data_IF_533639424944
#
_entry.id   IF_533639424944
#
_cell.length_a   1.000
_cell.length_b   1.000
_cell.length_c   1.000
_cell.angle_alpha   90.00
_cell.angle_beta   90.00
_cell.angle_gamma   90.00
#
_symmetry.space_group_name_H-M   'P 1'
#
loop_
_entity.id
_entity.type
_entity.pdbx_description
1 polymer ?
#
# COMPACT_ATOMS: atom_id res chain seq x y z
N UNK A 1 -12.22 -6.71 3.03
CA UNK A 1 -10.76 -5.80 3.44
C UNK A 1 -11.51 -4.28 3.79
N UNK A 2 -10.64 -3.45 4.72
CA UNK A 2 -11.37 -2.01 5.12
C UNK A 2 -10.37 -1.29 4.45
N UNK A 3 -10.44 0.08 4.26
CA UNK A 3 -9.53 1.08 3.93
C UNK A 3 -10.15 2.09 5.17
N UNK A 4 -8.60 2.76 5.43
CA UNK A 4 -8.53 3.19 6.75
C UNK A 4 -7.91 4.42 6.01
N UNK A 5 -8.12 6.09 6.81
CA UNK A 5 -7.35 6.86 6.34
C UNK A 5 -7.33 7.68 5.09
N UNK A 6 -8.53 7.30 4.18
CA UNK A 6 -8.19 7.83 2.52
C UNK A 6 -9.11 9.20 2.94
N UNK A 7 -9.44 9.47 3.92
CA UNK A 7 -9.75 11.10 3.82
C UNK A 7 -8.84 12.08 4.31
N UNK A 8 -7.49 11.46 5.03
CA UNK A 8 -5.96 11.94 5.17
C UNK A 8 -5.27 12.08 4.33
N UNK A 9 -5.61 11.48 2.91
CA UNK A 9 -4.83 11.27 1.35
C UNK A 9 -5.36 11.94 0.42
N UNK A 10 -6.78 12.62 0.73
CA UNK A 10 -7.63 12.96 -0.67
C UNK A 10 -6.71 14.38 -0.89
N UNK A 11 -6.16 15.33 -0.33
CA UNK A 11 -5.65 16.50 -0.89
C UNK A 11 -4.03 16.16 -1.25
N UNK A 12 -3.81 15.06 -0.64
CA UNK A 12 -1.97 14.72 -1.40
C UNK A 12 -2.72 14.10 -3.00
N UNK A 13 -3.41 13.08 -2.84
CA UNK A 13 -4.14 12.70 -4.07
C UNK A 13 -3.64 13.91 -5.88
N UNK A 14 -4.18 15.39 -5.24
CA UNK A 14 -4.25 16.06 -5.92
C UNK A 14 -2.77 16.74 -6.05
N UNK A 15 -1.91 15.93 -5.60
CA UNK A 15 -0.45 16.91 -6.10
C UNK A 15 0.08 15.97 -7.42
N UNK A 16 0.78 16.63 -8.58
CA UNK A 16 1.26 15.87 -9.56
C UNK A 16 2.45 14.87 -8.69
N UNK A 17 2.93 14.77 -7.69
CA UNK A 17 4.58 14.17 -7.00
C UNK A 17 3.70 13.90 -5.96
N UNK A 18 2.64 13.36 -5.59
CA UNK A 18 2.58 12.98 -4.35
C UNK A 18 3.05 11.86 -3.46
N UNK A 19 3.79 11.90 -2.40
CA UNK A 19 3.88 10.61 -1.30
C UNK A 19 3.13 10.36 -0.05
N UNK A 20 2.59 9.45 0.01
CA UNK A 20 2.14 8.86 1.38
C UNK A 20 2.78 7.38 1.75
N UNK A 21 2.35 7.09 2.87
CA UNK A 21 2.32 5.48 3.21
C UNK A 21 1.58 4.94 3.35
N UNK A 22 1.23 3.59 3.56
CA UNK A 22 0.40 2.23 4.15
C UNK A 22 0.65 2.00 4.95
N UNK A 23 0.34 1.01 5.89
CA UNK A 23 0.06 -0.36 6.60
C UNK A 23 -0.91 -1.28 5.53
N UNK A 24 -0.57 -2.48 5.19
CA UNK A 24 -1.56 -3.40 4.57
C UNK A 24 -1.23 -4.89 5.41
N UNK A 25 -2.36 -5.49 5.44
CA UNK A 25 -2.51 -6.98 5.65
C UNK A 25 -3.85 -7.36 5.25
N UNK A 26 -4.25 -9.15 5.81
CA UNK A 26 -5.19 -9.57 5.57
C UNK A 26 -6.82 -9.21 5.77
N UNK A 27 -6.98 -7.82 6.73
CA UNK A 27 -7.79 -6.82 7.46
C UNK A 27 -8.14 -5.82 6.54
N UNK A 28 -6.96 -5.06 6.24
CA UNK A 28 -7.63 -3.78 5.04
C UNK A 28 -5.99 -2.94 4.95
N UNK A 29 -6.37 -1.77 4.76
CA UNK A 29 -5.34 -1.06 4.54
C UNK A 29 -5.46 0.31 5.35
N UNK A 30 -4.26 0.99 5.74
CA UNK A 30 -4.26 2.17 6.23
C UNK A 30 -3.25 2.87 5.73
N UNK A 31 -4.27 4.08 4.99
CA UNK A 31 -3.38 5.16 4.46
C UNK A 31 -3.29 6.39 5.60
N UNK A 32 -2.20 7.09 5.01
CA UNK A 32 -1.56 8.18 5.89
C UNK A 32 -0.53 9.16 5.63
N UNK A 33 -0.27 10.41 5.84
CA UNK A 33 0.85 11.42 5.66
C UNK A 33 2.21 10.70 5.43
N UNK A 34 2.96 10.62 4.25
CA UNK A 34 4.52 10.48 4.61
C UNK A 34 5.17 10.89 6.15
N UNK A 35 4.36 12.50 6.84
CA UNK A 35 5.13 12.62 7.70
C UNK A 35 5.06 12.18 9.33
N UNK A 36 4.01 11.01 8.88
CA UNK A 36 3.70 10.21 10.44
C UNK A 36 4.43 8.65 9.97
N UNK A 37 5.39 8.35 10.84
CA UNK A 37 6.00 7.01 11.20
C UNK A 37 5.37 6.09 10.93
N UNK A 38 5.34 4.77 10.49
CA UNK A 38 4.32 3.45 10.45
C UNK A 38 4.21 2.87 12.08
N UNK A 39 4.96 3.16 12.54
CA UNK A 39 5.06 2.85 14.42
C UNK A 39 3.86 4.06 14.92
N UNK A 40 3.77 4.95 14.24
CA UNK A 40 3.17 5.70 15.16
C UNK A 40 1.07 5.71 15.08
N UNK A 41 0.89 4.37 13.80
CA UNK A 41 -0.30 4.87 13.37
C UNK A 41 -0.52 3.18 13.15
N UNK A 42 -2.01 2.92 14.04
CA UNK A 42 -2.69 1.57 13.70
C UNK A 42 -3.72 1.57 14.25
N UNK A 43 -4.33 0.71 13.30
CA UNK A 43 -5.65 0.08 13.86
C UNK A 43 -5.89 -1.19 14.17
N UNK A 44 -7.38 -1.44 14.76
CA UNK A 44 -7.44 -2.56 16.10
C UNK A 44 -6.47 -4.21 15.21
N UNK A 45 -6.52 -3.95 13.73
CA UNK A 45 -6.53 -5.34 13.44
C UNK A 45 -5.32 -5.07 12.30
N UNK A 46 -4.79 -3.76 12.27
CA UNK A 46 -3.31 -3.37 11.46
C UNK A 46 -2.34 -3.22 12.14
N UNK A 47 -1.52 -3.19 12.31
CA UNK A 47 -0.21 -3.59 13.46
C UNK A 47 0.84 -3.32 12.55
N UNK A 48 1.86 -2.54 12.58
CA UNK A 48 3.39 -2.51 12.44
C UNK A 48 3.85 -2.44 13.95
N UNK A 49 4.84 -3.12 13.76
CA UNK A 49 6.06 -3.57 14.53
C UNK A 49 7.38 -3.63 13.93
N UNK A 50 8.71 -3.04 14.42
CA UNK A 50 9.96 -3.64 13.67
C UNK A 50 10.51 -4.66 13.68
N UNK A 51 11.17 -5.17 12.88
CA UNK A 51 11.74 -6.43 13.26
C UNK A 51 10.68 -7.17 12.64
N UNK A 52 9.70 -7.06 11.92
CA UNK A 52 8.38 -7.93 11.23
C UNK A 52 8.03 -8.84 12.22
N UNK A 53 7.45 -8.24 13.62
CA UNK A 53 6.55 -8.85 14.72
C UNK A 53 5.39 -8.36 14.75
N UNK A 54 4.95 -7.38 14.14
CA UNK A 54 3.55 -6.66 13.58
C UNK A 54 3.48 -7.69 12.89
N UNK A 55 2.22 -7.53 12.42
CA UNK A 55 1.04 -8.06 11.12
C UNK A 55 0.63 -7.61 10.03
N UNK A 56 1.60 -6.33 9.47
CA UNK A 56 1.22 -5.49 8.54
C UNK A 56 2.42 -5.11 7.74
N UNK A 57 2.68 -5.22 6.43
CA UNK A 57 3.39 -4.54 5.21
C UNK A 57 3.17 -3.19 5.60
N UNK A 58 4.80 -2.36 5.40
CA UNK A 58 4.37 -1.18 5.72
C UNK A 58 5.14 -1.09 4.17
N UNK A 59 4.33 0.23 3.40
CA UNK A 59 4.53 0.56 2.19
C UNK A 59 4.92 2.16 1.47
N UNK A 60 5.12 2.59 1.28
CA UNK A 60 4.87 3.84 0.33
C UNK A 60 4.30 4.04 -1.06
N UNK A 61 3.11 5.10 -1.79
CA UNK A 61 2.29 5.23 -2.43
C UNK A 61 3.16 6.79 -3.47
N UNK A 62 3.41 6.27 -4.91
CA UNK A 62 3.51 7.37 -5.52
C UNK A 62 2.77 7.43 -6.70
N UNK A 63 2.42 8.23 -7.51
CA UNK A 63 2.12 8.50 -8.89
C UNK A 63 2.71 6.81 -9.75
N UNK A 64 1.70 6.13 -9.85
CA UNK A 64 1.80 4.51 -10.51
C UNK A 64 2.59 3.54 -10.02
N UNK A 65 3.36 4.10 -8.42
CA UNK A 65 3.55 2.92 -7.88
C UNK A 65 3.41 2.46 -6.42
N UNK A 66 3.61 1.42 -6.22
CA UNK A 66 3.11 1.14 -4.57
C UNK A 66 4.90 0.44 -4.34
N UNK A 67 5.30 0.92 -3.19
CA UNK A 67 6.79 -0.18 -2.96
C UNK A 67 6.39 -0.67 -1.46
N UNK A 68 6.40 -2.01 -0.93
CA UNK A 68 6.55 -2.32 -0.26
C UNK A 68 7.47 -3.00 0.74
N UNK A 69 7.89 -2.83 2.01
CA UNK A 69 8.76 -3.11 2.78
C UNK A 69 9.19 -4.03 3.19
N UNK A 70 9.89 -5.08 2.95
CA UNK A 70 10.55 -6.96 3.41
C UNK A 70 9.27 -6.94 5.26
N UNK A 71 9.05 -8.19 5.15
CA UNK A 71 8.09 -8.59 6.31
C UNK A 71 8.78 -10.14 6.25
N UNK A 72 8.46 -10.96 7.74
CA UNK A 72 9.00 -12.48 7.46
C UNK A 72 8.01 -12.87 7.12
N UNK A 73 6.93 -12.85 7.60
CA UNK A 73 5.23 -13.53 7.17
C UNK A 73 5.09 -13.50 5.90
N UNK A 74 5.83 -12.43 4.85
CA UNK A 74 5.23 -12.00 4.00
C UNK A 74 5.79 -12.57 2.32
N UNK A 75 5.95 -13.87 2.66
CA UNK A 75 6.03 -13.99 0.70
C UNK A 75 5.48 -13.41 -0.43
N UNK A 76 6.04 -13.60 -1.39
CA UNK A 76 5.73 -13.15 -2.37
C UNK A 76 4.63 -13.12 -3.20
N UNK A 77 4.33 -14.92 -3.12
CA UNK A 77 2.55 -14.53 -3.65
C UNK A 77 1.88 -14.23 -2.33
N UNK A 78 1.92 -14.38 -1.37
CA UNK A 78 1.05 -13.96 -0.55
C UNK A 78 0.94 -12.27 -0.52
N UNK A 79 2.02 -11.45 -1.17
CA UNK A 79 2.22 -9.87 -1.01
C UNK A 79 0.88 -9.90 -2.04
N UNK A 80 1.53 -10.60 -3.56
CA UNK A 80 1.04 -10.44 -4.83
C UNK A 80 -0.60 -10.39 -4.57
N UNK A 81 -0.77 -11.73 -3.80
CA UNK A 81 -2.84 -12.02 -3.91
C UNK A 81 -3.24 -11.18 -2.82
N UNK A 82 -2.03 -10.39 -1.57
CA UNK A 82 -2.98 -9.31 -1.13
C UNK A 82 -3.29 -8.03 -1.99
N UNK A 83 -2.01 -7.73 -2.20
CA UNK A 83 -1.93 -5.98 -3.46
C UNK A 83 -2.99 -6.71 -4.39
N UNK A 84 -3.37 -7.64 -5.23
CA UNK A 84 -4.34 -7.90 -5.87
C UNK A 84 -5.91 -7.59 -5.32
N UNK A 85 -5.98 -7.99 -4.40
CA UNK A 85 -7.23 -7.68 -3.33
C UNK A 85 -7.60 -5.91 -3.07
N UNK A 86 -6.39 -5.93 -2.65
CA UNK A 86 -6.43 -4.16 -2.17
C UNK A 86 -6.60 -3.11 -3.21
N UNK A 87 -5.52 -3.43 -4.71
CA UNK A 87 -6.32 -2.60 -5.25
C UNK A 87 -7.26 -2.26 -6.35
N UNK A 88 -8.21 -3.51 -5.73
CA UNK A 88 -9.35 -3.96 -6.51
C UNK A 88 -10.46 -3.29 -6.03
N UNK A 89 -10.00 -2.69 -4.72
CA UNK A 89 -10.72 -2.13 -3.41
C UNK A 89 -11.93 0.01 -4.40
N UNK A 90 -13.00 -0.58 -4.19
CA UNK A 90 -13.21 0.78 -4.77
C UNK A 90 -12.56 2.38 -4.16
N UNK A 91 -12.18 2.19 -3.15
CA UNK A 91 -11.70 3.28 -2.29
C UNK A 91 -10.02 3.33 -2.95
N UNK A 92 -9.59 2.51 -3.32
CA UNK A 92 -8.17 2.23 -4.64
C UNK A 92 -8.49 2.45 -5.65
N UNK A 93 -9.19 2.51 -6.14
CA UNK A 93 -9.42 2.94 -7.33
C UNK A 93 -8.26 3.54 -8.34
N UNK A 94 -7.50 4.61 -7.47
CA UNK A 94 -6.50 5.63 -7.46
C UNK A 94 -5.22 4.66 -7.91
N UNK A 95 -4.77 3.76 -7.52
CA UNK A 95 -3.58 2.68 -8.09
C UNK A 95 -4.20 1.80 -8.87
N UNK A 96 -5.20 1.54 -9.38
CA UNK A 96 -6.04 0.26 -9.74
C UNK A 96 -5.31 -0.19 -11.29
N UNK A 97 -3.81 1.34 -11.65
CA UNK A 97 -3.02 0.79 -12.88
C UNK A 97 -1.50 1.17 -12.46
N UNK A 98 -2.03 1.01 -11.21
CA UNK A 98 0.11 1.01 -10.22
C UNK A 98 1.30 -0.46 -10.57
N UNK A 99 2.26 -0.35 -10.64
CA UNK A 99 2.80 -1.41 -10.37
C UNK A 99 2.71 -1.99 -8.80
N UNK A 100 2.87 -3.05 -8.15
CA UNK A 100 3.19 -3.01 -6.56
C UNK A 100 4.92 -3.88 -6.81
N UNK A 101 5.48 -2.96 -6.00
CA UNK A 101 7.01 -4.18 -6.09
C UNK A 101 7.41 -4.17 -4.70
N UNK A 102 7.73 -5.24 -4.33
CA UNK A 102 8.08 -6.03 -3.15
C UNK A 102 9.62 -6.20 -2.71
N UNK A 103 10.76 -5.56 -2.43
CA UNK A 103 11.88 -5.95 -2.32
C UNK A 103 12.43 -5.53 -3.63
N UNK A 104 12.57 -4.54 -3.77
CA UNK A 104 12.80 -4.66 -5.77
C UNK A 104 12.02 -5.27 -6.83
N UNK A 105 11.35 -6.12 -6.71
CA UNK A 105 10.68 -6.85 -7.31
C UNK A 105 9.28 -6.66 -7.57
N UNK A 106 9.10 -6.66 -9.29
CA UNK A 106 7.64 -5.91 -9.64
C UNK A 106 6.91 -7.58 -9.35
N UNK A 107 5.70 -7.13 -8.48
CA UNK A 107 4.92 -8.16 -8.23
C UNK A 107 3.66 -7.97 -8.67
N UNK A 108 3.01 -7.05 -8.74
CA UNK A 108 2.07 -6.61 -10.28
C UNK A 108 2.58 -5.51 -10.88
N UNK A 109 2.71 -5.89 -12.29
CA UNK A 109 2.78 -4.73 -13.50
C UNK A 109 2.28 -3.46 -13.72
N UNK A 110 2.54 -2.49 -13.55
CA UNK A 110 1.65 -1.65 -14.90
C UNK A 110 0.72 -2.22 -16.17
N UNK A 111 -0.40 -2.46 -16.12
CA UNK A 111 -1.22 -2.41 -17.41
C UNK A 111 -0.64 -2.09 -18.52
N UNK A 112 -0.42 -2.60 -19.72
CA UNK A 112 0.19 -2.11 -20.92
C UNK A 112 -1.32 -0.62 -21.05
N UNK A 113 -0.15 0.03 -21.35
CA UNK A 113 -0.62 1.50 -21.46
C UNK A 113 -1.01 1.70 -23.24
N UNK A 114 -2.56 0.74 -23.43
CA UNK A 114 -2.47 1.29 -25.00
C UNK A 114 -2.48 2.65 -25.21
N UNK A 115 -1.23 2.72 -26.33
CA UNK A 115 -1.76 4.24 -26.93
C UNK A 115 -2.96 4.32 -27.82
N UNK A 116 -3.81 5.46 -27.26
CA UNK A 116 -5.39 5.71 -28.09
C UNK A 116 -4.60 7.23 -28.85
#
# INVERSE_FOLDING_TARGET
MHVYGRDSIETILQEDSYLFKLLVNDHGVLLFSRDTEHEQISEPDIRFETDSVGNALAGVVKPGHIELRYHDDFGDERVRLLMQRVIELPEMAFAQSFEVVYQGRVLIAKPPQDEA
#
